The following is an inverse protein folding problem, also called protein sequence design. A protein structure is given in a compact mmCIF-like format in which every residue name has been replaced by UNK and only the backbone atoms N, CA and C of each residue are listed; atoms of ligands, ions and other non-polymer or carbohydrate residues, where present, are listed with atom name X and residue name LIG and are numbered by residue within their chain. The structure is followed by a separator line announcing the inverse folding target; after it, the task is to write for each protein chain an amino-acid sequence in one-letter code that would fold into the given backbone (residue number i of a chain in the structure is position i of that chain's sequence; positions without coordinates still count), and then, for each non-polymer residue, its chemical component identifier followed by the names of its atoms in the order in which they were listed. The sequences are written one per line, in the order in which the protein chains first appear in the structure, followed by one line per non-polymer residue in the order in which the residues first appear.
data_IF_937131369208
#
_entry.id   IF_937131369208
#
_cell.length_a   1.000
_cell.length_b   1.000
_cell.length_c   1.000
_cell.angle_alpha   90.00
_cell.angle_beta   90.00
_cell.angle_gamma   90.00
#
_symmetry.space_group_name_H-M   'P 1'
#
loop_
_entity.id
_entity.type
_entity.pdbx_description
1 polymer ?
#
# COMPACT_ATOMS: atom_id res chain seq x y z
N UNK A 1 -40.32 -11.16 -37.17
CA UNK A 1 -38.88 -10.98 -36.91
C UNK A 1 -38.78 -10.83 -35.69
N UNK A 2 -38.13 -11.37 -34.79
CA UNK A 2 -38.01 -10.86 -33.41
C UNK A 2 -36.51 -10.19 -33.53
N UNK A 3 -36.31 -8.70 -32.67
CA UNK A 3 -35.86 -8.15 -33.23
C UNK A 3 -34.75 -7.94 -31.48
N UNK A 4 -33.70 -8.78 -31.13
CA UNK A 4 -33.21 -8.61 -30.43
C UNK A 4 -32.08 -7.48 -30.36
N UNK A 5 -31.85 -6.51 -29.90
CA UNK A 5 -30.74 -5.93 -30.03
C UNK A 5 -30.59 -5.19 -28.30
N UNK A 6 -30.01 -5.48 -27.43
CA UNK A 6 -29.49 -4.92 -26.43
C UNK A 6 -28.03 -4.16 -26.07
N UNK A 7 -28.26 -3.19 -24.80
CA UNK A 7 -26.83 -2.29 -24.87
C UNK A 7 -26.34 -1.41 -25.06
N UNK A 8 -26.13 -0.64 -24.87
CA UNK A 8 -25.61 -0.27 -23.39
C UNK A 8 -26.33 1.12 -22.46
N UNK A 9 -26.21 1.34 -21.45
CA UNK A 9 -26.34 2.82 -21.04
C UNK A 9 -25.01 3.56 -20.64
N UNK A 10 -25.34 5.17 -21.09
CA UNK A 10 -24.41 6.08 -21.10
C UNK A 10 -23.67 5.76 -19.85
N UNK A 11 -22.25 5.99 -19.69
CA UNK A 11 -21.33 6.73 -18.75
C UNK A 11 -20.97 6.21 -17.28
N UNK A 12 -19.58 5.07 -16.91
CA UNK A 12 -19.41 4.47 -16.28
C UNK A 12 -18.64 5.78 -15.27
N UNK A 13 -18.36 5.82 -13.81
CA UNK A 13 -17.96 6.62 -13.35
C UNK A 13 -15.99 6.79 -13.49
N UNK A 14 -15.72 7.64 -13.65
CA UNK A 14 -14.01 7.70 -13.77
C UNK A 14 -13.32 7.46 -12.95
N UNK A 15 -12.28 7.20 -13.13
CA UNK A 15 -11.32 6.81 -11.88
C UNK A 15 -10.60 7.71 -11.34
N UNK A 16 -10.96 7.50 -10.04
CA UNK A 16 -9.74 8.19 -9.13
C UNK A 16 -8.34 7.64 -9.03
N UNK A 17 -7.27 8.32 -9.96
CA UNK A 17 -6.13 8.40 -9.52
C UNK A 17 -5.37 8.64 -8.26
N UNK A 18 -5.55 8.24 -7.10
CA UNK A 18 -4.98 8.86 -5.57
C UNK A 18 -3.42 8.61 -5.93
N UNK A 19 -2.61 9.60 -5.42
CA UNK A 19 -1.05 9.63 -5.46
C UNK A 19 -0.88 9.38 -3.90
N UNK A 20 -0.78 8.20 -3.34
CA UNK A 20 -0.27 8.12 -2.09
C UNK A 20 1.61 8.08 -2.35
N UNK A 21 1.71 10.03 -1.66
CA UNK A 21 3.13 10.08 -1.78
C UNK A 21 3.79 8.76 0.01
N UNK A 22 4.13 8.05 -0.53
CA UNK A 22 5.23 7.09 0.00
C UNK A 22 6.17 7.51 1.13
N UNK A 23 6.62 7.48 2.03
CA UNK A 23 8.22 8.09 3.02
C UNK A 23 9.19 6.97 2.62
N UNK A 24 9.07 5.77 1.02
CA UNK A 24 10.18 5.03 0.79
C UNK A 24 9.19 4.35 -0.32
N UNK A 25 10.51 3.69 -1.19
CA UNK A 25 10.31 2.43 -1.94
C UNK A 25 11.33 1.18 -1.64
N UNK A 26 10.78 0.01 -1.67
CA UNK A 26 11.92 -1.37 -2.21
C UNK A 26 11.68 -1.69 -3.84
N UNK A 27 12.77 -1.80 -4.03
CA UNK A 27 13.35 -2.56 -5.82
C UNK A 27 14.07 -3.69 -5.09
N UNK A 28 13.50 -4.95 -5.13
CA UNK A 28 14.14 -6.39 -4.48
C UNK A 28 14.73 -6.37 -5.90
N UNK A 29 14.64 -6.11 -7.30
CA UNK A 29 15.53 -6.46 -8.28
C UNK A 29 16.57 -5.86 -8.65
N UNK A 30 16.70 -4.64 -7.91
CA UNK A 30 17.27 -3.49 -8.14
C UNK A 30 18.47 -3.63 -6.68
N UNK A 31 18.23 -4.37 -5.85
CA UNK A 31 18.76 -4.44 -4.53
C UNK A 31 18.82 -2.84 -3.38
N UNK A 32 17.76 -2.37 -3.82
CA UNK A 32 17.47 -0.76 -3.26
C UNK A 32 16.53 0.05 -2.90
N UNK A 33 16.50 0.26 -1.64
CA UNK A 33 15.77 1.13 -0.81
C UNK A 33 15.69 2.63 -1.34
N UNK A 34 14.56 3.12 -1.72
CA UNK A 34 15.07 4.56 -1.46
C UNK A 34 13.66 5.12 -0.48
N UNK A 35 14.26 6.16 -0.34
CA UNK A 35 13.47 6.94 1.14
C UNK A 35 13.57 8.55 0.74
N UNK A 36 12.29 9.56 1.50
CA UNK A 36 12.51 10.83 1.43
C UNK A 36 13.58 11.42 1.94
N UNK A 37 14.17 12.40 1.38
CA UNK A 37 15.34 13.11 2.10
C UNK A 37 14.97 14.06 3.22
N UNK A 38 14.16 14.20 3.54
CA UNK A 38 13.39 15.75 4.04
C UNK A 38 13.14 15.31 5.81
N UNK A 39 13.07 13.76 5.93
CA UNK A 39 12.50 13.24 6.93
C UNK A 39 13.23 13.16 8.50
N UNK A 40 12.99 13.07 9.20
CA UNK A 40 13.76 13.18 10.75
C UNK A 40 14.41 11.51 10.55
N UNK A 41 15.51 11.50 11.58
CA UNK A 41 16.49 10.47 11.96
C UNK A 41 15.26 9.24 12.16
N UNK A 42 14.45 9.57 12.99
CA UNK A 42 13.89 8.44 13.64
C UNK A 42 12.35 7.91 12.46
N UNK A 43 12.11 9.21 11.61
CA UNK A 43 11.34 8.82 10.00
C UNK A 43 11.97 7.77 9.17
N UNK A 44 13.03 8.48 9.05
CA UNK A 44 14.29 7.76 8.43
C UNK A 44 14.68 6.39 8.67
N UNK A 45 15.13 5.91 9.80
CA UNK A 45 15.37 5.08 10.16
C UNK A 45 13.98 3.89 10.30
N UNK A 46 12.50 4.45 10.29
CA UNK A 46 11.20 3.44 10.25
C UNK A 46 10.70 3.21 8.88
N UNK A 47 11.09 4.33 8.10
CA UNK A 47 11.26 3.30 6.43
C UNK A 47 12.01 2.72 6.18
N UNK A 48 13.43 2.68 6.28
CA UNK A 48 14.73 1.91 6.19
C UNK A 48 13.85 0.87 6.78
N UNK A 49 13.17 0.71 8.02
CA UNK A 49 12.61 -0.82 8.45
C UNK A 49 11.51 -0.78 7.83
N UNK A 50 10.69 -0.24 7.09
CA UNK A 50 9.15 -0.56 6.67
C UNK A 50 9.65 -1.44 4.89
N UNK A 51 10.54 -0.50 4.34
CA UNK A 51 11.04 -1.07 3.02
C UNK A 51 11.67 -2.26 2.98
N UNK A 52 12.88 -2.28 4.29
CA UNK A 52 13.48 -3.84 4.24
C UNK A 52 12.70 -4.65 5.00
N UNK A 53 11.41 -4.56 5.64
CA UNK A 53 10.28 -5.92 5.69
C UNK A 53 9.97 -6.08 4.69
N UNK A 54 9.28 -5.21 3.46
CA UNK A 54 9.37 -5.86 2.30
C UNK A 54 9.67 -6.67 1.63
N UNK A 55 11.20 -6.52 1.33
CA UNK A 55 12.19 -7.07 0.73
C UNK A 55 12.45 -8.67 1.42
N UNK A 56 11.69 -8.85 2.97
CA UNK A 56 11.63 -9.83 3.29
C UNK A 56 10.02 -10.80 3.06
N UNK A 57 8.83 -10.50 2.72
CA UNK A 57 7.88 -10.75 2.44
C UNK A 57 7.49 -12.33 1.51
N UNK A 58 6.37 -12.82 1.73
CA UNK A 58 6.01 -13.91 0.51
C UNK A 58 6.06 -13.19 -0.42
N UNK A 59 6.05 -13.71 -1.81
CA UNK A 59 5.51 -12.88 -2.91
C UNK A 59 4.19 -13.15 -3.48
N UNK A 60 3.56 -13.86 -2.65
CA UNK A 60 2.10 -14.22 -2.72
C UNK A 60 1.01 -13.08 -1.73
N UNK A 61 1.42 -12.35 -1.19
CA UNK A 61 0.64 -11.81 -0.40
C UNK A 61 -0.42 -10.49 -1.82
N UNK A 62 -1.40 -9.98 -1.29
CA UNK A 62 -2.25 -8.89 -1.48
C UNK A 62 -1.30 -7.72 -1.36
N UNK A 63 -1.04 -6.31 -1.89
CA UNK A 63 -0.41 -5.03 -1.52
C UNK A 63 -1.09 -4.76 -0.46
N UNK A 64 -2.18 -4.80 -0.13
CA UNK A 64 -2.60 -4.96 1.53
C UNK A 64 -2.18 -5.78 2.17
N UNK A 65 -2.12 -7.13 2.35
CA UNK A 65 -1.70 -8.01 2.75
C UNK A 65 -0.27 -7.38 3.41
N UNK A 66 0.77 -7.03 2.21
CA UNK A 66 1.89 -6.64 2.35
C UNK A 66 2.24 -5.39 3.25
N UNK A 67 1.27 -4.32 3.35
CA UNK A 67 1.16 -3.22 3.30
C UNK A 67 0.96 -3.43 5.34
N UNK A 68 -0.01 -4.10 5.23
CA UNK A 68 -0.51 -4.14 6.34
C UNK A 68 0.44 -4.96 7.65
N UNK A 69 1.21 -5.97 7.02
CA UNK A 69 2.05 -6.18 7.64
C UNK A 69 2.80 -5.60 7.97
N UNK A 70 3.53 -4.81 6.81
CA UNK A 70 4.66 -3.68 6.94
C UNK A 70 4.61 -2.83 8.02
N UNK A 71 3.09 -1.86 7.84
CA UNK A 71 3.10 -1.61 8.98
C UNK A 71 2.69 -1.76 10.32
N UNK A 72 2.54 -2.94 10.73
CA UNK A 72 2.52 -3.67 12.04
C UNK A 72 4.09 -4.21 12.85
N UNK A 73 4.50 -4.51 11.92
CA UNK A 73 5.88 -4.62 11.98
C UNK A 73 6.79 -3.71 12.34
N UNK A 74 6.85 -2.44 11.94
CA UNK A 74 7.37 -1.19 11.94
C UNK A 74 7.20 -0.57 13.25
N UNK A 75 5.74 -0.37 13.21
CA UNK A 75 5.37 0.13 14.32
C UNK A 75 5.94 -0.63 15.61
N UNK A 76 5.36 -1.90 15.78
CA UNK A 76 6.07 -2.77 16.89
C UNK A 76 7.79 -2.56 17.49
N UNK A 77 8.19 -2.41 15.88
CA UNK A 77 9.73 -2.53 16.46
C UNK A 77 9.96 -1.23 16.92
N UNK A 78 9.18 0.28 16.31
CA UNK A 78 9.43 1.66 16.75
C UNK A 78 9.20 1.42 18.59
N UNK A 79 7.95 0.39 18.36
CA UNK A 79 7.34 0.53 20.19
C UNK A 79 8.72 0.20 21.42
N UNK A 80 9.41 -1.15 20.50
CA UNK A 80 10.23 -1.96 21.02
C UNK A 80 11.13 -1.16 21.60
N UNK A 81 11.91 -0.19 20.72
CA UNK A 81 13.03 0.71 20.35
C UNK A 81 12.89 2.40 21.29
N UNK A 82 11.37 2.09 21.78
CA UNK A 82 11.01 3.56 22.38
C UNK A 82 11.19 4.87 21.38
N UNK A 83 10.91 4.56 20.36
CA UNK A 83 10.90 5.65 18.84
C UNK A 83 9.42 6.03 19.19
N UNK A 84 9.20 7.27 18.30
CA UNK A 84 7.93 8.05 18.01
C UNK A 84 7.11 7.29 17.12
N UNK A 85 5.84 7.16 17.20
CA UNK A 85 5.06 5.71 16.59
C UNK A 85 4.50 6.80 15.11
N UNK A 86 3.35 6.24 14.11
CA UNK A 86 2.76 6.96 13.33
C UNK A 86 1.21 7.52 14.33
N UNK A 87 0.98 8.74 14.48
CA UNK A 87 -0.06 8.92 15.20
C UNK A 87 -1.51 7.79 14.85
N UNK A 88 -2.17 7.46 16.14
CA UNK A 88 -2.98 6.50 15.70
C UNK A 88 -2.84 5.27 15.72
N UNK A 89 -1.19 4.68 15.73
CA UNK A 89 -0.95 3.45 15.34
C UNK A 89 -0.50 2.79 16.75
N UNK A 90 -0.61 3.61 17.85
CA UNK A 90 -0.46 2.67 19.35
C UNK A 90 -2.03 2.88 20.08
N UNK A 91 -2.31 1.85 20.53
CA UNK A 91 -3.40 1.96 22.19
C UNK A 91 -2.23 1.84 23.20
N UNK A 92 -3.15 1.82 24.18
CA UNK A 92 -2.56 1.89 25.86
C UNK A 92 -3.52 0.80 26.24
N UNK A 93 -2.90 -0.87 26.63
CA UNK A 93 -3.50 -1.76 27.40
C UNK A 93 -4.36 -1.21 28.66
N UNK A 94 -5.31 -0.88 29.19
CA UNK A 94 -5.82 -0.61 30.08
C UNK A 94 -5.22 -1.12 31.70
N UNK A 95 -5.34 -2.73 31.35
CA UNK A 95 -4.86 -3.55 32.25
C UNK A 95 -3.47 -3.34 32.99
N UNK A 96 -2.52 -3.07 31.95
CA UNK A 96 -0.94 -2.99 32.22
C UNK A 96 -0.47 -1.71 31.91
N UNK A 97 -1.30 -0.91 31.42
CA UNK A 97 -0.21 0.30 30.45
C UNK A 97 0.73 0.18 29.50
N UNK A 98 0.87 -1.09 29.18
CA UNK A 98 1.69 -0.88 28.10
C UNK A 98 1.15 -0.51 26.61
N UNK A 99 2.10 -0.16 25.96
CA UNK A 99 1.65 0.50 24.55
C UNK A 99 1.88 -0.48 23.69
N UNK A 100 0.87 -1.23 23.07
CA UNK A 100 0.70 -1.91 21.78
C UNK A 100 0.55 -1.48 20.39
N UNK A 101 0.63 -2.11 19.21
CA UNK A 101 0.20 -1.93 18.18
C UNK A 101 -1.11 -2.39 18.07
N UNK A 102 -2.23 -0.91 17.45
CA UNK A 102 -3.28 -0.88 17.29
C UNK A 102 -3.67 -1.38 15.80
N UNK A 103 -3.87 -2.52 16.03
CA UNK A 103 -4.34 -3.66 14.57
C UNK A 103 -5.55 -3.25 13.84
N UNK A 104 -6.45 -2.42 14.28
CA UNK A 104 -7.67 -2.09 13.64
C UNK A 104 -7.23 -0.55 13.00
N UNK A 105 -6.52 0.33 13.52
CA UNK A 105 -6.19 1.56 13.27
C UNK A 105 -5.18 1.57 12.30
N UNK A 106 -4.38 0.44 11.92
CA UNK A 106 -3.31 -0.23 11.21
C UNK A 106 -4.20 -0.28 9.77
N UNK A 107 -5.00 -1.68 10.10
CA UNK A 107 -5.90 -1.93 8.90
C UNK A 107 -7.13 -0.75 7.84
N UNK A 108 -7.36 -0.19 9.12
CA UNK A 108 -8.16 0.92 8.59
C UNK A 108 -7.78 2.03 7.79
N UNK A 109 -6.22 2.80 8.14
CA UNK A 109 -5.11 3.33 7.65
C UNK A 109 -5.26 2.20 6.06
N UNK A 110 -4.49 1.41 5.55
CA UNK A 110 -4.16 0.85 4.49
C UNK A 110 -5.29 0.85 3.47
N UNK A 111 -6.58 0.22 4.80
CA UNK A 111 -7.35 0.33 3.18
C UNK A 111 -7.89 1.88 3.12
N UNK A 112 -7.68 2.82 3.44
CA UNK A 112 -8.05 4.00 3.22
C UNK A 112 -7.02 4.37 2.33
N UNK A 113 -5.74 4.23 1.88
CA UNK A 113 -4.67 4.65 1.32
C UNK A 113 -4.33 3.88 0.16
N UNK A 114 -4.41 2.45 0.27
CA UNK A 114 -3.87 1.66 -1.08
C UNK A 114 -5.30 1.19 -1.75
N UNK A 115 -5.29 1.15 -3.18
CA UNK A 115 -5.95 0.47 -3.81
C UNK A 115 -7.50 -0.08 -3.20
N UNK A 116 -8.46 0.27 -3.88
CA UNK A 116 -9.65 0.49 -3.28
C UNK A 116 -10.48 -1.00 -3.08
N UNK A 117 -11.14 -1.08 -1.90
CA UNK A 117 -12.08 -2.47 -1.76
C UNK A 117 -12.63 -2.27 -2.92
N UNK A 118 -13.16 -3.19 -3.41
CA UNK A 118 -14.34 -4.26 -3.89
C UNK A 118 -15.15 -4.32 -3.38
N UNK A 119 -16.72 -3.89 -4.17
CA UNK A 119 -17.99 -4.53 -3.20
C UNK A 119 -17.62 -5.89 -2.73
N UNK A 120 -17.12 -7.00 -3.33
CA UNK A 120 -16.53 -8.21 -2.46
C UNK A 120 -15.16 -7.94 -1.90
N UNK A 121 -15.86 -8.50 -0.35
CA UNK A 121 -15.05 -8.58 0.82
C UNK A 121 -13.88 -9.52 0.38
N UNK A 122 -12.37 -9.26 0.39
CA UNK A 122 -11.23 -9.44 0.19
C UNK A 122 -11.11 -9.70 -0.95
N UNK A 123 -11.05 -8.94 -2.21
CA UNK A 123 -10.94 -8.33 -3.31
C UNK A 123 -10.32 -6.84 -3.44
N UNK A 124 -9.38 -7.10 -4.17
CA UNK A 124 -8.15 -5.54 -4.46
C UNK A 124 -8.43 -5.40 -5.82
N UNK A 125 -8.83 -3.86 -5.97
CA UNK A 125 -8.25 -3.38 -7.39
C UNK A 125 -7.13 -2.47 -7.56
N UNK A 126 -6.11 -4.00 -8.48
CA UNK A 126 -5.13 -3.97 -8.31
C UNK A 126 -4.54 -3.17 -9.35
N UNK A 127 -4.87 -2.87 -11.06
CA UNK A 127 -4.63 -1.76 -11.87
C UNK A 127 -5.84 -1.73 -12.61
N UNK A 128 -5.73 -1.07 -14.34
CA UNK A 128 -6.76 -0.94 -15.09
C UNK A 128 -5.59 -1.70 -16.23
N UNK A 129 -7.00 -2.02 -17.21
CA UNK A 129 -6.43 -2.59 -18.70
C UNK A 129 -5.82 -1.30 -19.61
N UNK A 130 -4.67 -1.43 -20.23
CA UNK A 130 -4.96 0.01 -21.15
C UNK A 130 -5.73 0.55 -21.79
N UNK A 131 -6.04 1.98 -21.74
CA UNK A 131 -6.63 3.47 -22.30
C UNK A 131 -7.19 3.79 -21.51
N UNK A 132 -7.92 5.07 -22.17
CA UNK A 132 -9.05 5.73 -21.69
C UNK A 132 -10.42 5.01 -20.97
N UNK A 133 -10.76 4.07 -21.21
CA UNK A 133 -11.57 2.71 -20.72
C UNK A 133 -11.51 1.64 -20.51
N UNK A 134 -10.32 0.77 -19.75
CA UNK A 134 -9.71 0.25 -19.70
C UNK A 134 -10.45 -0.50 -17.95
N UNK A 135 -10.56 -1.91 -18.62
CA UNK A 135 -11.24 -2.42 -17.37
C UNK A 135 -10.78 -2.54 -16.30
N UNK A 136 -11.21 -2.30 -15.07
CA UNK A 136 -10.68 -2.79 -13.72
C UNK A 136 -9.70 -4.13 -13.84
N UNK A 137 -8.84 -4.24 -13.44
CA UNK A 137 -8.19 -5.30 -12.87
C UNK A 137 -7.87 -5.67 -11.24
N UNK A 138 -9.07 -6.65 -11.14
CA UNK A 138 -9.13 -7.19 -9.64
C UNK A 138 -8.44 -8.49 -9.48
N UNK A 139 -7.61 -8.10 -8.26
CA UNK A 139 -7.28 -9.86 -7.53
C UNK A 139 -7.92 -10.28 -6.46
N UNK A 140 -8.17 -11.66 -6.46
CA UNK A 140 -9.22 -12.28 -5.75
C UNK A 140 -8.41 -12.46 -4.20
N UNK A 141 -8.90 -13.44 -2.91
CA UNK A 141 -7.99 -13.24 -2.01
C UNK A 141 -7.50 -15.35 -2.11
N UNK A 142 -7.83 -15.75 -3.52
CA UNK A 142 -6.71 -17.02 -3.82
C UNK A 142 -5.81 -16.31 -4.88
N UNK A 143 -5.10 -15.01 -4.86
CA UNK A 143 -4.06 -14.26 -5.82
C UNK A 143 -4.72 -14.49 -7.11
N UNK A 144 -5.49 -15.17 -7.52
CA UNK A 144 -5.96 -14.49 -9.07
C UNK A 144 -6.97 -13.95 -9.12
N UNK A 145 -6.74 -13.27 -10.51
CA UNK A 145 -7.06 -11.75 -11.48
C UNK A 145 -8.19 -12.25 -12.44
N UNK A 146 -9.07 -10.99 -12.38
CA UNK A 146 -9.95 -11.08 -13.42
C UNK A 146 -10.30 -9.70 -13.68
N UNK A 147 -10.86 -9.23 -14.76
CA UNK A 147 -11.00 -8.41 -15.37
C UNK A 147 -12.82 -7.87 -15.00
N UNK A 148 -13.38 -6.65 -14.74
CA UNK A 148 -14.20 -5.93 -14.88
C UNK A 148 -14.64 -4.58 -14.99
N UNK A 149 -15.91 -4.16 -15.34
CA UNK A 149 -15.98 -2.68 -16.11
C UNK A 149 -15.60 -1.94 -14.33
N UNK A 150 -15.47 -0.87 -14.78
CA UNK A 150 -14.93 0.34 -13.75
C UNK A 150 -16.44 0.37 -12.95
N UNK A 151 -16.18 0.62 -11.48
CA UNK A 151 -17.42 0.66 -10.42
C UNK A 151 -16.81 2.09 -9.76
N UNK A 152 -18.02 2.99 -8.71
CA UNK A 152 -17.54 4.37 -8.22
C UNK A 152 -16.86 3.73 -7.30
N UNK A 153 -15.94 4.62 -7.15
CA UNK A 153 -14.72 4.28 -6.40
C UNK A 153 -13.55 3.31 -6.05
N UNK A 154 -13.46 2.89 -7.88
CA UNK A 154 -12.06 1.86 -8.26
C UNK A 154 -10.97 2.78 -8.31
N UNK A 155 -9.93 2.65 -7.32
CA UNK A 155 -8.71 3.20 -7.15
C UNK A 155 -7.47 2.39 -7.48
N UNK A 156 -6.70 2.85 -8.63
CA UNK A 156 -5.51 2.29 -8.95
C UNK A 156 -3.95 3.18 -8.50
N UNK A 157 -2.99 2.44 -8.17
CA UNK A 157 -2.04 3.35 -7.57
C UNK A 157 -1.67 4.53 -9.08
N UNK A 158 -1.14 5.75 -8.59
CA UNK A 158 -0.69 6.28 -9.52
C UNK A 158 0.39 6.35 -10.00
N UNK A 159 1.16 6.15 -11.31
CA UNK A 159 2.70 6.71 -11.12
C UNK A 159 3.50 6.55 -10.12
N UNK A 160 4.81 5.99 -9.75
CA UNK A 160 5.66 6.54 -8.92
C UNK A 160 6.50 7.58 -9.63
N UNK A 161 6.48 8.93 -8.85
CA UNK A 161 7.12 9.95 -8.86
C UNK A 161 8.26 10.21 -7.94
N UNK A 162 9.52 10.09 -8.39
CA UNK A 162 10.64 10.31 -7.90
C UNK A 162 11.40 11.98 -8.45
N UNK A 163 11.96 12.30 -7.40
CA UNK A 163 12.39 13.57 -7.67
C UNK A 163 13.48 13.98 -7.30
N UNK A 164 14.81 14.40 -7.42
CA UNK A 164 15.70 14.88 -6.75
C UNK A 164 16.72 13.62 -6.06
N UNK A 165 16.83 12.47 -6.79
CA UNK A 165 17.04 11.65 -6.43
C UNK A 165 18.69 11.58 -6.09
N UNK A 166 19.57 10.90 -5.35
CA UNK A 166 20.72 10.92 -4.54
C UNK A 166 20.86 9.83 -4.29
N UNK A 167 21.89 8.97 -4.88
CA UNK A 167 22.49 8.44 -4.01
C UNK A 167 23.71 7.96 -2.83
N UNK A 168 23.13 7.04 -1.82
CA UNK A 168 23.97 7.44 -0.97
C UNK A 168 24.96 6.26 -0.93
N UNK A 169 26.28 6.52 -0.85
CA UNK A 169 27.67 5.39 -1.09
C UNK A 169 27.59 4.76 0.50
N UNK A 170 27.07 3.49 0.34
CA UNK A 170 27.03 2.70 1.53
C UNK A 170 28.45 1.63 1.52
N UNK A 171 29.41 2.17 0.82
CA UNK A 171 30.27 1.51 1.08
C UNK A 171 31.52 1.62 2.23
N UNK A 172 31.14 2.82 2.94
CA UNK A 172 31.98 3.04 4.42
C UNK A 172 30.83 2.70 5.73
N UNK A 173 29.75 2.46 5.54
CA UNK A 173 29.13 1.57 6.42
C UNK A 173 29.10 0.64 7.08
N UNK A 174 29.31 0.77 8.20
CA UNK A 174 29.37 -0.62 9.33
C UNK A 174 28.79 -1.05 10.32
N UNK A 175 28.35 -2.41 10.47
CA UNK A 175 27.54 -2.74 11.38
C UNK A 175 28.10 -2.68 12.96
#
# INVERSE_FOLDING_TARGET
MRDFSNHASNRGPGWETDIFEGGGYENTRRKEIGMLGDGSCEEAAGTLYHEAFHAAQPSDLTTRQSETRAYRYTEAWRIGLGLSGRSGFRTTDPSTGRTDVDVGAVESFVESKYPGPTSTPGEEVIDREPGPQGDTIVQRPDSTTYTRPPQNGDRVPGPMKTSGEEHVDTGSWSC
#
